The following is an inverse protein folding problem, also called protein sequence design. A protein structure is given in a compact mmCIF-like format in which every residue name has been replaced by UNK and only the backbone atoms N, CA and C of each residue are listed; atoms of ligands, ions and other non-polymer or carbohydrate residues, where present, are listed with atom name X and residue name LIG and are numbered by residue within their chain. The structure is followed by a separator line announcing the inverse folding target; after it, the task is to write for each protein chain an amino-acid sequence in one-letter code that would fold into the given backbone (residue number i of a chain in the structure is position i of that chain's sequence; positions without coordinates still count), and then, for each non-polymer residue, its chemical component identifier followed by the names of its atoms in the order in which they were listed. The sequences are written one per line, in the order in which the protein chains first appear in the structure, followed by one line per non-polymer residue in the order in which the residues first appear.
data_IF_012344287785
#
_entry.id   IF_012344287785
#
_cell.length_a   1.000
_cell.length_b   1.000
_cell.length_c   1.000
_cell.angle_alpha   90.00
_cell.angle_beta   90.00
_cell.angle_gamma   90.00
#
_symmetry.space_group_name_H-M   'P 1'
#
loop_
_entity.id
_entity.type
_entity.pdbx_description
1 polymer ?
#
# COMPACT_ATOMS: atom_id res chain seq x y z
N UNK A 1 16.94 11.06 57.45
CA UNK A 1 16.34 10.87 58.80
C UNK A 1 15.05 10.66 58.92
N UNK A 2 15.06 9.79 60.52
CA UNK A 2 15.60 9.23 61.03
C UNK A 2 14.57 8.29 61.69
N UNK A 3 14.67 7.04 61.86
CA UNK A 3 13.77 6.02 63.54
C UNK A 3 14.03 6.47 64.53
N UNK A 4 12.98 6.26 65.42
CA UNK A 4 13.44 5.24 66.69
C UNK A 4 12.21 4.40 67.05
N UNK A 5 12.94 3.47 66.90
CA UNK A 5 13.60 2.46 68.66
C UNK A 5 12.35 2.36 69.79
N UNK A 6 11.86 1.39 70.64
CA UNK A 6 12.58 0.03 70.98
C UNK A 6 11.61 -0.45 71.86
N UNK A 7 11.80 -1.87 72.01
CA UNK A 7 11.31 -2.80 73.03
C UNK A 7 11.62 -2.34 74.69
N UNK A 8 10.77 -3.04 75.14
CA UNK A 8 11.21 -4.04 76.24
C UNK A 8 10.43 -5.56 76.55
N UNK A 9 10.93 -6.42 76.26
CA UNK A 9 10.80 -7.75 77.33
C UNK A 9 10.47 -8.35 78.25
N UNK A 10 10.18 -9.57 78.82
CA UNK A 10 10.13 -10.46 79.54
C UNK A 10 9.26 -10.27 81.09
N UNK A 11 8.52 -11.58 81.41
CA UNK A 11 8.74 -12.53 82.54
C UNK A 11 8.47 -13.84 82.64
N UNK A 12 8.96 -14.93 82.68
CA UNK A 12 8.47 -16.48 83.00
C UNK A 12 7.97 -15.93 84.65
N UNK A 13 7.10 -17.36 84.60
CA UNK A 13 6.85 -17.62 85.78
C UNK A 13 6.50 -19.15 85.89
N UNK A 14 6.89 -20.98 86.55
CA UNK A 14 7.31 -21.85 86.00
C UNK A 14 5.72 -22.54 87.31
N UNK A 15 6.16 -23.85 87.37
CA UNK A 15 5.58 -24.88 86.41
C UNK A 15 4.41 -25.65 87.42
N UNK A 16 3.91 -26.92 87.32
CA UNK A 16 3.36 -28.38 87.69
C UNK A 16 2.17 -27.93 88.41
N UNK A 17 1.23 -28.55 87.73
CA UNK A 17 -0.01 -29.42 88.05
C UNK A 17 -0.54 -29.95 86.86
N UNK A 18 0.16 -31.64 86.64
CA UNK A 18 -1.16 -32.79 86.58
C UNK A 18 -2.35 -32.67 85.37
N UNK A 19 -1.76 -33.29 84.30
CA UNK A 19 -2.54 -34.18 83.64
C UNK A 19 -3.83 -34.09 82.89
N UNK A 20 -4.42 -34.23 82.42
CA UNK A 20 -4.95 -34.72 81.25
C UNK A 20 -5.65 -34.39 80.34
N UNK A 21 -5.44 -35.50 78.90
CA UNK A 21 -6.00 -35.80 77.88
C UNK A 21 -4.98 -35.08 76.47
N UNK A 22 -4.20 -35.86 76.29
CA UNK A 22 -3.58 -35.60 74.94
C UNK A 22 -4.65 -36.28 74.11
N UNK A 23 -5.42 -36.35 72.45
CA UNK A 23 -5.90 -37.00 71.39
C UNK A 23 -4.57 -37.55 70.89
N UNK A 24 -4.91 -39.03 70.79
CA UNK A 24 -3.71 -39.73 69.66
C UNK A 24 -4.28 -39.30 68.72
N UNK A 25 -3.42 -38.66 67.64
CA UNK A 25 -3.75 -39.11 66.26
C UNK A 25 -3.17 -40.25 65.63
N UNK A 26 -3.21 -41.27 65.11
CA UNK A 26 -2.44 -42.24 64.75
C UNK A 26 -1.53 -41.48 63.02
N UNK A 27 -0.16 -41.18 63.34
CA UNK A 27 0.60 -41.28 61.93
C UNK A 27 0.85 -42.68 61.49
N UNK A 28 -0.23 -42.92 60.88
CA UNK A 28 0.00 -44.02 59.35
C UNK A 28 0.78 -42.75 58.27
N UNK A 29 1.72 -43.66 58.15
CA UNK A 29 2.13 -43.19 56.73
C UNK A 29 1.29 -43.78 55.52
N UNK A 30 0.38 -43.01 55.16
CA UNK A 30 -0.09 -43.20 53.83
C UNK A 30 0.72 -43.29 52.70
N UNK A 31 2.17 -44.47 52.45
CA UNK A 31 2.54 -44.94 51.24
C UNK A 31 1.51 -44.26 50.04
N UNK A 32 1.73 -43.31 49.43
CA UNK A 32 0.94 -43.21 47.97
C UNK A 32 1.56 -44.24 47.42
N UNK A 33 0.96 -45.46 47.13
CA UNK A 33 1.53 -46.35 46.29
C UNK A 33 1.38 -46.31 44.75
N UNK A 34 2.20 -45.46 43.95
CA UNK A 34 2.08 -45.34 42.70
C UNK A 34 1.78 -46.57 42.08
N UNK A 35 0.99 -46.62 41.53
CA UNK A 35 -0.03 -47.94 40.37
C UNK A 35 0.99 -47.88 39.15
N UNK A 36 0.69 -48.81 38.39
CA UNK A 36 1.50 -48.64 37.36
C UNK A 36 0.75 -47.73 35.74
N UNK A 37 -0.70 -47.13 36.48
CA UNK A 37 -1.51 -46.19 36.12
C UNK A 37 -1.24 -44.91 36.02
N UNK A 38 0.02 -44.67 37.44
CA UNK A 38 0.24 -43.37 37.41
C UNK A 38 1.73 -43.24 36.83
N UNK A 39 2.32 -44.04 36.59
CA UNK A 39 3.19 -43.85 35.36
C UNK A 39 3.46 -44.03 34.21
N UNK A 40 1.60 -44.45 33.89
CA UNK A 40 1.94 -44.58 32.45
C UNK A 40 0.88 -43.03 32.14
N UNK A 41 0.05 -42.34 33.30
CA UNK A 41 -0.13 -41.06 33.21
C UNK A 41 0.45 -40.31 32.86
N UNK A 42 1.60 -40.47 34.12
CA UNK A 42 2.56 -39.23 34.21
C UNK A 42 3.93 -39.64 32.70
N UNK A 43 3.91 -40.79 32.17
CA UNK A 43 4.57 -41.03 30.75
C UNK A 43 3.79 -40.16 29.80
N UNK A 44 2.37 -40.43 29.35
CA UNK A 44 1.39 -39.36 28.33
C UNK A 44 1.16 -38.25 28.63
N UNK A 45 1.24 -37.80 30.36
CA UNK A 45 1.66 -36.22 30.15
C UNK A 45 2.39 -35.93 30.06
N UNK A 46 3.90 -36.14 30.24
CA UNK A 46 5.00 -35.51 29.53
C UNK A 46 5.27 -35.64 28.15
N UNK A 47 4.73 -36.83 28.27
CA UNK A 47 4.85 -37.18 26.05
C UNK A 47 4.02 -35.55 25.58
N UNK A 48 2.53 -35.62 25.91
CA UNK A 48 1.95 -34.62 25.52
C UNK A 48 2.49 -33.57 25.59
N UNK A 49 3.05 -32.84 26.76
CA UNK A 49 3.78 -31.89 26.74
C UNK A 49 4.95 -31.00 26.44
N UNK A 50 5.69 -32.34 25.64
CA UNK A 50 6.98 -32.81 25.03
C UNK A 50 6.33 -32.57 23.48
N UNK A 51 5.50 -33.52 23.22
CA UNK A 51 4.52 -32.97 21.76
C UNK A 51 4.11 -31.69 21.62
N UNK A 52 3.57 -31.15 22.78
CA UNK A 52 3.17 -29.67 22.61
C UNK A 52 4.11 -28.60 22.16
N UNK A 53 5.34 -29.04 22.97
CA UNK A 53 6.47 -28.08 22.66
C UNK A 53 7.31 -27.98 21.55
N UNK A 54 7.04 -29.12 20.66
CA UNK A 54 7.54 -29.58 19.72
C UNK A 54 6.96 -29.88 18.91
N UNK A 55 5.90 -29.74 18.66
CA UNK A 55 4.76 -30.09 17.40
C UNK A 55 4.63 -28.94 16.56
N UNK A 56 5.15 -29.25 15.45
CA UNK A 56 5.57 -27.91 14.79
C UNK A 56 4.09 -26.94 14.67
N UNK A 57 3.79 -25.97 15.23
CA UNK A 57 2.81 -25.20 15.09
C UNK A 57 2.58 -24.87 13.41
N UNK A 58 1.86 -26.00 12.52
CA UNK A 58 1.31 -25.81 11.52
C UNK A 58 0.01 -24.75 11.35
N UNK A 59 0.27 -23.60 12.10
CA UNK A 59 -0.78 -22.51 11.45
C UNK A 59 -0.78 -22.06 10.14
N UNK A 60 -1.76 -22.68 9.43
CA UNK A 60 -2.06 -22.55 8.36
C UNK A 60 -1.59 -21.14 7.75
N UNK A 61 -0.74 -21.10 6.94
CA UNK A 61 0.54 -20.07 6.06
C UNK A 61 -0.08 -19.52 5.49
N UNK A 62 -0.71 -18.21 5.54
CA UNK A 62 -1.09 -16.79 4.46
C UNK A 62 0.04 -16.28 4.16
N UNK A 63 0.10 -16.19 2.61
CA UNK A 63 1.33 -15.39 1.77
C UNK A 63 0.50 -14.34 2.44
N UNK A 64 1.50 -13.73 2.93
CA UNK A 64 1.36 -11.72 3.99
C UNK A 64 1.26 -11.08 2.55
N UNK A 65 0.66 -9.75 3.34
CA UNK A 65 0.22 -8.65 1.20
C UNK A 65 1.09 -7.99 2.17
N UNK A 66 1.54 -7.02 0.89
CA UNK A 66 1.93 -5.34 1.50
C UNK A 66 1.14 -4.43 0.33
N UNK A 67 0.28 -3.98 0.83
CA UNK A 67 -0.44 -3.02 -0.02
C UNK A 67 0.67 -1.46 -0.54
N UNK A 68 0.52 -1.10 -1.34
CA UNK A 68 1.13 0.00 -2.37
C UNK A 68 0.12 0.79 -3.37
N UNK A 69 -0.12 1.83 -2.45
CA UNK A 69 -1.00 3.01 -2.58
C UNK A 69 -1.04 3.87 -4.11
N UNK A 70 -1.52 4.45 -4.78
CA UNK A 70 -1.69 5.28 -5.92
C UNK A 70 -1.45 6.38 -5.91
N UNK A 71 -1.61 7.50 -6.92
CA UNK A 71 -1.52 8.89 -6.16
C UNK A 71 -2.22 9.54 -5.72
N UNK A 72 -1.95 10.53 -4.64
CA UNK A 72 -2.80 10.31 -3.13
C UNK A 72 -3.06 9.40 -2.25
N UNK A 73 -2.68 8.40 -2.22
CA UNK A 73 -3.54 7.17 -1.77
C UNK A 73 -2.44 6.72 -0.30
N UNK A 74 -1.62 8.00 0.14
CA UNK A 74 -1.32 7.42 1.32
C UNK A 74 -1.40 8.96 1.99
N UNK A 75 -1.30 8.90 3.42
CA UNK A 75 -1.23 10.23 4.84
C UNK A 75 -0.02 10.70 3.68
N UNK A 76 0.43 12.40 4.28
CA UNK A 76 1.66 13.04 4.45
C UNK A 76 1.61 13.89 5.20
N UNK A 77 2.33 14.26 6.19
CA UNK A 77 2.37 14.83 7.29
C UNK A 77 3.91 15.99 6.73
N UNK A 78 4.03 17.26 7.59
CA UNK A 78 4.72 18.28 7.15
C UNK A 78 5.11 18.95 8.17
N UNK A 79 6.12 19.42 8.02
CA UNK A 79 6.82 20.43 9.46
C UNK A 79 7.09 21.66 8.68
N UNK A 80 6.69 22.69 9.45
CA UNK A 80 7.19 24.36 8.72
C UNK A 80 7.74 25.04 9.15
N UNK A 81 8.80 26.07 8.26
CA UNK A 81 9.71 26.95 8.94
C UNK A 81 10.55 27.48 7.49
N UNK A 82 8.96 28.24 7.31
CA UNK A 82 9.21 29.38 5.98
C UNK A 82 9.48 30.66 6.39
N UNK A 83 10.25 31.27 5.40
CA UNK A 83 10.46 33.06 5.28
C UNK A 83 9.28 33.49 5.37
N UNK A 84 8.61 32.92 4.41
CA UNK A 84 7.24 34.00 3.90
C UNK A 84 5.84 33.16 3.58
N UNK A 85 5.07 33.31 3.18
CA UNK A 85 3.71 32.53 3.34
C UNK A 85 3.00 33.04 1.97
N UNK A 86 2.14 32.62 1.27
CA UNK A 86 1.48 33.07 0.01
C UNK A 86 0.29 34.52 1.09
N UNK A 87 0.08 33.88 2.14
CA UNK A 87 -1.46 34.58 2.69
C UNK A 87 -1.19 34.49 4.21
N UNK A 88 -1.64 35.64 4.66
CA UNK A 88 -1.78 35.93 6.03
C UNK A 88 -2.31 34.51 7.15
N UNK A 89 -3.28 34.31 6.36
CA UNK A 89 -3.58 33.06 7.08
C UNK A 89 -2.75 31.56 7.06
N UNK A 90 -2.18 31.63 6.77
CA UNK A 90 -1.44 30.36 5.99
C UNK A 90 0.31 30.69 7.32
N UNK A 91 0.07 29.53 8.30
CA UNK A 91 1.38 28.71 9.19
C UNK A 91 2.57 29.16 8.41
N UNK A 92 3.51 29.95 8.73
CA UNK A 92 5.06 29.96 8.45
C UNK A 92 5.82 29.18 9.72
N UNK A 93 5.36 28.69 10.45
CA UNK A 93 6.33 27.68 11.23
C UNK A 93 5.25 26.75 12.13
N UNK A 94 5.82 25.82 12.37
CA UNK A 94 4.86 24.33 13.24
C UNK A 94 5.86 23.68 14.39
N UNK A 95 5.15 23.65 15.78
CA UNK A 95 6.59 23.29 16.84
C UNK A 95 6.59 21.55 16.31
N UNK A 96 5.66 21.01 15.72
CA UNK A 96 5.87 19.53 15.34
C UNK A 96 5.32 19.36 13.81
N UNK A 97 5.07 17.87 13.66
CA UNK A 97 4.79 17.59 11.87
C UNK A 97 3.28 18.07 12.46
N UNK A 98 2.46 17.79 11.28
CA UNK A 98 0.87 17.64 11.28
C UNK A 98 0.55 17.16 9.88
N UNK A 99 -0.88 16.34 10.02
CA UNK A 99 -1.52 15.66 8.58
C UNK A 99 -1.75 16.84 7.85
N UNK A 100 -0.99 16.90 6.80
CA UNK A 100 -1.35 17.79 5.19
C UNK A 100 -2.22 17.00 4.04
N UNK A 101 -1.92 15.67 4.17
CA UNK A 101 -3.13 15.11 3.47
C UNK A 101 -3.24 13.76 4.01
N UNK A 102 -4.86 13.19 3.76
CA UNK A 102 -5.75 14.23 3.26
C UNK A 102 -6.23 15.07 5.08
N UNK A 103 -6.51 16.10 4.87
CA UNK A 103 -6.88 17.08 5.91
C UNK A 103 -8.14 18.25 5.34
N UNK A 104 -9.50 17.79 5.41
CA UNK A 104 -10.63 18.20 4.99
C UNK A 104 -10.79 20.00 4.88
N UNK A 105 -9.75 20.29 6.68
CA UNK A 105 -9.94 21.82 6.98
C UNK A 105 -8.99 22.48 5.83
N UNK A 106 -8.07 21.91 5.74
CA UNK A 106 -7.28 22.70 4.34
C UNK A 106 -7.57 22.39 3.29
N UNK A 107 -8.55 22.38 2.35
CA UNK A 107 -9.83 22.16 1.67
C UNK A 107 -10.08 23.19 1.58
N UNK A 108 -10.68 23.92 2.49
CA UNK A 108 -11.33 24.94 1.93
C UNK A 108 -11.36 26.29 1.52
N UNK A 109 -12.28 26.99 0.58
CA UNK A 109 -11.37 28.37 0.27
C UNK A 109 -10.67 29.25 1.02
N UNK A 110 -9.60 30.04 -0.08
CA UNK A 110 -8.79 30.63 1.04
C UNK A 110 -7.73 29.49 1.74
N UNK A 111 -7.83 28.61 2.53
CA UNK A 111 -6.87 27.68 3.07
C UNK A 111 -6.44 27.06 2.07
N UNK A 112 -6.48 26.53 1.14
CA UNK A 112 -6.43 25.56 -0.30
C UNK A 112 -5.05 26.25 -0.58
N UNK A 113 -4.65 27.47 -0.80
CA UNK A 113 -3.56 28.23 -1.79
C UNK A 113 -2.30 28.13 0.06
N UNK A 114 -2.70 27.91 1.13
CA UNK A 114 -1.88 27.28 2.00
C UNK A 114 -1.37 25.80 1.73
N UNK A 115 -2.42 25.01 1.74
CA UNK A 115 -2.27 23.49 1.38
C UNK A 115 -1.29 23.53 0.53
N UNK A 116 -1.41 24.63 -0.82
CA UNK A 116 -0.78 23.85 -2.18
C UNK A 116 0.41 24.42 -2.19
N UNK A 117 1.15 25.91 -1.57
CA UNK A 117 2.04 26.58 -1.27
C UNK A 117 2.98 25.18 -0.58
N UNK A 118 2.38 24.40 0.48
CA UNK A 118 2.89 23.67 1.36
C UNK A 118 3.26 22.02 0.37
N UNK A 119 2.54 21.48 -0.02
CA UNK A 119 2.67 20.52 -1.18
C UNK A 119 3.33 20.42 -2.16
N UNK A 120 2.92 21.36 -3.07
CA UNK A 120 3.70 21.81 -4.21
C UNK A 120 5.24 21.74 -4.41
N UNK A 121 5.94 20.64 -5.34
CA UNK A 121 7.20 20.45 -5.82
C UNK A 121 7.80 21.55 -6.78
N UNK A 122 8.99 22.20 -5.96
CA UNK A 122 9.88 23.12 -7.07
C UNK A 122 10.85 22.32 -7.89
N UNK A 123 10.61 22.61 -9.12
CA UNK A 123 11.00 21.57 -10.22
C UNK A 123 12.67 22.56 -10.73
N UNK A 124 13.70 21.85 -10.41
CA UNK A 124 15.02 22.57 -10.75
C UNK A 124 15.46 22.19 -12.07
N UNK A 125 15.17 22.76 -13.38
CA UNK A 125 16.15 22.78 -14.98
C UNK A 125 17.26 22.16 -14.96
N UNK A 126 18.16 23.02 -13.91
CA UNK A 126 20.00 22.23 -14.03
C UNK A 126 19.64 20.89 -13.49
N UNK A 127 19.47 20.49 -12.45
CA UNK A 127 19.33 19.29 -11.59
C UNK A 127 18.50 18.37 -11.97
N UNK A 128 17.51 18.81 -12.83
CA UNK A 128 16.54 17.93 -13.56
C UNK A 128 15.89 17.26 -12.69
N UNK A 129 15.58 17.61 -11.38
CA UNK A 129 15.50 17.06 -10.15
C UNK A 129 13.74 17.90 -9.50
N UNK A 130 13.53 17.66 -8.34
CA UNK A 130 12.06 18.00 -7.38
C UNK A 130 12.49 18.18 -6.32
N UNK A 131 12.46 19.80 -5.71
CA UNK A 131 12.24 19.95 -3.91
C UNK A 131 11.09 20.13 -3.89
N UNK A 132 10.93 19.93 -2.47
CA UNK A 132 9.53 20.42 -1.35
C UNK A 132 9.91 22.01 -1.74
N UNK A 133 8.59 23.00 -1.38
CA UNK A 133 8.84 23.84 -1.10
C UNK A 133 9.85 24.99 -0.15
N UNK A 134 10.11 26.07 -0.07
CA UNK A 134 11.18 26.63 0.62
C UNK A 134 10.91 26.58 2.12
N UNK A 135 11.56 26.06 3.21
CA UNK A 135 11.13 25.85 4.71
C UNK A 135 9.90 24.76 4.67
N UNK A 136 9.63 23.37 4.02
CA UNK A 136 8.81 22.64 4.34
C UNK A 136 9.81 21.00 4.28
N UNK A 137 9.24 20.81 5.18
CA UNK A 137 9.83 19.39 5.49
C UNK A 137 8.18 18.31 5.30
N UNK A 138 8.83 17.54 4.50
CA UNK A 138 7.49 16.10 4.20
C UNK A 138 7.83 15.32 4.63
N UNK A 139 7.09 14.02 5.28
CA UNK A 139 7.63 12.69 5.19
C UNK A 139 5.90 12.01 5.08
N UNK A 140 6.09 10.75 5.03
CA UNK A 140 5.02 10.16 4.14
C UNK A 140 4.85 8.93 5.71
N UNK A 141 4.43 9.04 6.54
CA UNK A 141 4.19 8.11 7.66
C UNK A 141 3.86 6.85 7.93
N UNK A 142 4.10 6.00 8.83
CA UNK A 142 3.60 4.31 8.96
C UNK A 142 3.78 3.33 7.70
N UNK A 143 4.99 4.12 7.48
CA UNK A 143 6.05 2.53 6.28
C UNK A 143 6.04 1.48 7.29
N UNK A 144 5.25 0.65 6.51
CA UNK A 144 5.26 -0.80 7.47
C UNK A 144 3.62 -0.78 7.91
N UNK A 145 3.06 0.10 8.36
CA UNK A 145 2.14 0.11 9.07
C UNK A 145 0.31 0.31 8.08
N UNK A 146 0.00 -0.33 7.61
CA UNK A 146 -2.02 -0.33 7.09
C UNK A 146 -2.90 0.51 7.46
N UNK A 147 -2.85 1.59 8.45
CA UNK A 147 -3.59 2.35 8.49
C UNK A 147 -3.21 3.84 8.16
N UNK A 148 -1.92 4.65 7.33
CA UNK A 148 -1.96 5.46 6.94
C UNK A 148 -2.20 5.42 5.31
N UNK A 149 -2.55 4.37 4.80
CA UNK A 149 -3.38 3.71 3.82
C UNK A 149 -4.70 3.07 3.14
N UNK A 150 -4.96 2.62 4.64
CA UNK A 150 -6.39 2.38 4.65
C UNK A 150 -7.15 3.16 5.20
N UNK A 151 -6.97 4.20 5.50
CA UNK A 151 -7.67 5.87 5.63
C UNK A 151 -6.61 7.06 5.49
N UNK A 152 -7.18 7.65 4.80
CA UNK A 152 -6.73 9.41 4.54
C UNK A 152 -6.47 10.31 5.24
N UNK A 153 -7.73 10.23 6.02
CA UNK A 153 -7.86 10.88 6.96
C UNK A 153 -8.12 10.40 8.26
N UNK A 154 -7.16 11.30 9.68
CA UNK A 154 -7.10 10.07 10.33
C UNK A 154 -8.15 10.78 11.60
N UNK A 155 -8.76 11.43 11.31
CA UNK A 155 -9.23 12.49 12.40
C UNK A 155 -11.15 11.73 12.30
N UNK A 156 -11.91 11.92 11.25
CA UNK A 156 -12.98 11.68 10.90
C UNK A 156 -13.75 9.89 9.76
N UNK A 157 -12.15 9.69 9.15
CA UNK A 157 -11.95 8.38 8.46
C UNK A 157 -12.97 8.74 6.91
N UNK A 158 -12.82 9.80 6.88
CA UNK A 158 -13.33 10.13 5.43
C UNK A 158 -12.02 9.84 4.88
N UNK A 159 -12.46 8.99 3.08
CA UNK A 159 -11.03 8.86 2.27
C UNK A 159 -10.26 7.34 2.87
N UNK A 160 -11.84 6.02 2.96
CA UNK A 160 -11.23 5.06 2.76
C UNK A 160 -10.55 4.69 1.26
N UNK A 161 -9.45 4.15 1.49
CA UNK A 161 -8.88 3.58 0.37
C UNK A 161 -8.28 2.27 0.74
N UNK A 162 -7.33 1.92 1.49
CA UNK A 162 -7.50 0.17 1.13
C UNK A 162 -8.29 -0.62 2.20
N UNK A 163 -9.26 0.32 3.11
CA UNK A 163 -9.71 0.11 4.03
C UNK A 163 -10.83 -1.70 3.82
N UNK A 164 -11.52 -1.10 2.81
CA UNK A 164 -12.42 -2.37 2.61
C UNK A 164 -11.31 -3.76 2.17
N UNK A 165 -10.67 -3.39 1.47
CA UNK A 165 -9.69 -5.11 1.37
C UNK A 165 -8.96 -5.34 2.42
N UNK A 166 -8.12 -4.29 3.23
CA UNK A 166 -7.81 -4.64 4.86
C UNK A 166 -8.99 -5.75 5.23
N UNK A 167 -10.21 -4.86 5.43
CA UNK A 167 -11.10 -5.94 6.42
C UNK A 167 -11.66 -6.74 5.66
N UNK A 168 -11.93 -7.23 4.19
CA UNK A 168 -11.92 -8.46 3.55
C UNK A 168 -11.08 -9.36 4.16
N UNK A 169 -9.75 -9.24 4.30
CA UNK A 169 -8.77 -10.23 4.93
C UNK A 169 -8.46 -10.40 6.22
N UNK A 170 -9.21 -9.58 7.07
CA UNK A 170 -9.13 -9.58 8.63
C UNK A 170 -9.90 -11.35 8.99
N UNK A 171 -10.66 -11.79 8.04
CA UNK A 171 -11.64 -12.49 9.13
C UNK A 171 -10.89 -13.73 8.36
N UNK A 172 -10.30 -13.48 7.25
CA UNK A 172 -9.17 -15.00 6.83
C UNK A 172 -7.97 -15.13 7.57
N UNK A 173 -8.05 -14.66 8.71
CA UNK A 173 -6.63 -14.32 10.04
C UNK A 173 -5.50 -13.95 9.78
N UNK A 174 -5.85 -12.92 8.33
CA UNK A 174 -4.84 -11.53 8.29
C UNK A 174 -4.90 -10.85 9.69
N UNK A 175 -3.92 -10.26 9.96
CA UNK A 175 -3.76 -9.55 11.17
C UNK A 175 -2.53 -7.97 10.66
N UNK A 176 -3.24 -6.97 10.42
CA UNK A 176 -2.36 -5.51 10.21
C UNK A 176 -1.04 -5.53 10.88
N UNK A 177 -0.42 -4.51 10.20
CA UNK A 177 0.99 -4.64 10.74
C UNK A 177 2.12 -5.51 10.59
N UNK A 178 1.32 -6.70 10.64
CA UNK A 178 2.41 -7.96 10.84
C UNK A 178 2.33 -9.12 9.12
N UNK A 179 1.10 -9.72 9.14
CA UNK A 179 0.79 -10.10 7.95
C UNK A 179 -0.10 -9.33 6.30
N UNK A 180 -0.37 -8.09 7.01
CA UNK A 180 -0.79 -7.05 6.24
C UNK A 180 0.32 -5.95 6.44
N UNK A 181 0.53 -5.02 5.61
CA UNK A 181 1.47 -4.02 5.56
C UNK A 181 1.28 -3.30 5.03
N UNK A 182 1.72 -1.67 5.05
CA UNK A 182 1.19 -0.73 4.02
C UNK A 182 2.82 -0.41 3.49
N UNK A 183 3.61 0.26 2.35
CA UNK A 183 3.96 0.92 2.00
C UNK A 183 3.89 2.54 0.63
N UNK A 184 3.20 3.10 1.96
CA UNK A 184 3.17 4.49 1.82
C UNK A 184 4.37 5.16 0.62
N UNK A 185 4.53 6.31 0.34
CA UNK A 185 6.23 6.67 -0.44
C UNK A 185 5.43 8.06 -1.30
N UNK A 186 6.56 9.22 -1.52
CA UNK A 186 6.17 10.22 -1.99
C UNK A 186 5.46 10.03 -3.39
N UNK A 187 4.14 9.72 -3.54
CA UNK A 187 3.10 10.08 -5.20
C UNK A 187 3.19 11.39 -5.56
N UNK A 188 3.68 12.39 -5.31
CA UNK A 188 4.15 13.70 -5.80
C UNK A 188 5.51 13.22 -7.07
N UNK A 189 6.16 12.18 -6.67
CA UNK A 189 7.15 12.19 -7.58
C UNK A 189 7.17 10.56 -8.15
N UNK A 190 7.88 10.43 -9.70
CA UNK A 190 8.31 9.64 -10.24
C UNK A 190 9.18 8.46 -9.71
N UNK A 191 9.28 7.26 -10.35
CA UNK A 191 10.32 6.22 -9.65
C UNK A 191 11.90 6.81 -10.29
N UNK A 192 12.29 7.64 -10.81
CA UNK A 192 13.26 8.43 -10.96
C UNK A 192 14.08 8.99 -9.44
N UNK A 193 12.97 9.58 -8.68
CA UNK A 193 13.22 10.43 -7.41
C UNK A 193 12.83 9.62 -6.24
N UNK A 194 12.55 8.47 -6.24
CA UNK A 194 11.76 7.60 -5.32
C UNK A 194 12.63 6.05 -5.25
N UNK A 195 14.02 6.25 -5.23
CA UNK A 195 15.07 5.37 -4.69
C UNK A 195 15.09 4.98 -3.45
N UNK A 196 15.18 5.82 -2.61
CA UNK A 196 15.08 5.34 -0.98
C UNK A 196 13.90 4.77 -0.98
N UNK A 197 12.42 4.92 -1.30
CA UNK A 197 11.25 4.08 -1.10
C UNK A 197 11.69 2.72 -2.14
N UNK A 198 12.62 2.52 -2.77
CA UNK A 198 12.49 1.16 -3.43
C UNK A 198 13.56 -0.19 -2.55
N UNK A 199 14.59 0.82 -1.82
CA UNK A 199 15.03 0.13 -1.01
C UNK A 199 14.55 -0.32 0.24
N UNK A 200 13.47 0.63 0.77
CA UNK A 200 13.15 0.59 1.90
C UNK A 200 11.65 -0.73 2.16
N UNK A 201 11.11 -0.66 0.27
CA UNK A 201 9.92 -1.78 0.29
C UNK A 201 10.37 -2.86 -0.30
N UNK A 202 12.03 -3.11 -0.67
CA UNK A 202 12.50 -4.11 -0.52
C UNK A 202 13.19 -4.97 0.64
N UNK A 203 13.65 -4.17 1.78
CA UNK A 203 13.22 -4.64 3.59
C UNK A 203 12.32 -4.51 3.93
N UNK A 204 10.74 -4.05 3.40
CA UNK A 204 9.85 -4.18 4.14
C UNK A 204 9.26 -5.74 3.69
N UNK A 205 9.98 -6.28 2.24
CA UNK A 205 9.59 -7.44 1.84
C UNK A 205 10.41 -8.42 2.55
N UNK A 206 11.23 -8.36 3.17
CA UNK A 206 12.56 -8.94 3.54
C UNK A 206 12.13 -9.36 4.84
N UNK A 207 11.41 -8.09 5.89
CA UNK A 207 11.15 -8.16 6.95
C UNK A 207 9.97 -8.84 7.26
N UNK A 208 8.91 -8.35 6.47
CA UNK A 208 7.39 -9.04 6.42
C UNK A 208 7.73 -10.49 6.59
N UNK A 209 8.21 -11.11 5.28
CA UNK A 209 8.73 -12.38 4.60
C UNK A 209 8.72 -13.38 6.40
N UNK A 210 9.96 -12.74 7.38
CA UNK A 210 10.68 -13.32 7.87
C UNK A 210 9.48 -12.88 9.49
N UNK A 211 8.85 -11.99 9.51
CA UNK A 211 8.19 -12.04 10.83
C UNK A 211 6.89 -12.81 10.73
N UNK A 212 6.50 -13.74 9.41
CA UNK A 212 5.54 -14.38 8.81
C UNK A 212 5.95 -15.86 8.88
N UNK A 213 7.03 -16.21 9.27
CA UNK A 213 7.92 -17.47 9.89
C UNK A 213 8.94 -17.94 8.63
N UNK A 214 9.09 -17.06 7.35
CA UNK A 214 9.66 -17.08 6.54
C UNK A 214 9.99 -18.36 5.27
N UNK A 215 8.78 -18.96 5.42
CA UNK A 215 8.36 -19.88 4.33
C UNK A 215 7.10 -19.52 3.55
N UNK A 216 6.40 -18.25 3.30
CA UNK A 216 5.55 -17.82 2.54
C UNK A 216 5.81 -17.07 1.77
N UNK A 217 6.00 -16.58 0.54
CA UNK A 217 6.25 -15.46 -0.38
C UNK A 217 5.38 -14.03 -0.05
N UNK A 218 5.30 -12.91 -0.72
CA UNK A 218 4.84 -12.13 -0.20
C UNK A 218 3.61 -11.59 -1.74
N UNK A 219 2.18 -11.49 -1.22
CA UNK A 219 1.62 -10.75 -2.49
C UNK A 219 1.56 -9.50 -2.04
N UNK A 220 2.31 -8.39 -3.47
CA UNK A 220 1.90 -7.39 -3.25
C UNK A 220 0.48 -6.91 -4.07
N UNK A 221 -0.09 -6.34 -3.09
CA UNK A 221 -1.44 -5.93 -3.82
C UNK A 221 -1.10 -4.44 -3.77
N UNK A 222 -1.33 -3.71 -5.56
CA UNK A 222 -0.89 -2.38 -5.62
C UNK A 222 -2.40 -1.44 -6.41
N UNK A 223 -2.60 -0.43 -6.40
CA UNK A 223 -3.45 0.27 -6.82
C UNK A 223 -2.92 1.40 -8.03
N UNK A 224 -3.98 1.44 -8.61
CA UNK A 224 -3.38 2.76 -9.86
C UNK A 224 -1.74 3.02 -10.05
N UNK A 225 -1.14 4.06 -9.70
CA UNK A 225 0.28 4.53 -10.37
C UNK A 225 1.04 3.55 -8.95
N UNK A 226 0.52 3.06 -8.20
CA UNK A 226 1.23 2.03 -7.63
C UNK A 226 1.45 0.66 -7.84
N UNK A 227 0.87 -0.05 -8.81
CA UNK A 227 0.73 -1.22 -9.83
C UNK A 227 2.40 -0.83 -10.36
N UNK A 228 2.56 0.31 -11.48
CA UNK A 228 3.64 0.87 -11.68
C UNK A 228 5.12 1.00 -11.05
N UNK A 229 4.88 1.51 -9.77
CA UNK A 229 6.12 1.63 -9.11
C UNK A 229 6.51 0.50 -8.69
N UNK A 230 5.54 -0.47 -8.45
CA UNK A 230 5.40 -1.90 -8.58
C UNK A 230 6.27 -2.92 -9.38
N UNK A 231 5.61 -2.49 -10.53
CA UNK A 231 6.70 -2.89 -11.77
C UNK A 231 7.88 -2.56 -11.75
N UNK A 232 8.23 -1.25 -11.76
CA UNK A 232 9.36 -0.97 -11.55
C UNK A 232 10.54 -1.21 -10.62
N UNK A 233 9.74 -1.32 -9.44
CA UNK A 233 10.65 -2.18 -8.65
C UNK A 233 11.22 -3.33 -8.48
N UNK A 234 10.14 -4.57 -9.30
CA UNK A 234 10.51 -5.52 -9.90
C UNK A 234 11.22 -6.10 -11.33
N UNK A 235 11.21 -5.37 -11.69
CA UNK A 235 12.32 -5.11 -12.84
C UNK A 235 13.27 -4.93 -12.90
N UNK A 236 13.42 -4.28 -11.49
CA UNK A 236 14.78 -4.08 -10.87
C UNK A 236 15.75 -5.42 -9.64
N UNK A 237 14.50 -6.21 -9.78
CA UNK A 237 14.80 -7.41 -8.87
C UNK A 237 15.59 -8.41 -9.37
N UNK A 238 16.35 -9.18 -9.00
CA UNK A 238 16.58 -10.59 -9.50
C UNK A 238 15.99 -11.52 -9.73
N UNK A 239 16.01 -12.62 -10.36
CA UNK A 239 15.14 -13.27 -10.39
C UNK A 239 14.65 -14.30 -9.50
N UNK A 240 16.41 -14.78 -8.63
CA UNK A 240 16.26 -15.47 -7.55
C UNK A 240 15.46 -14.93 -6.46
N UNK A 241 15.65 -13.42 -6.20
CA UNK A 241 14.92 -12.39 -5.23
C UNK A 241 13.55 -12.82 -5.49
N UNK A 242 13.15 -12.31 -6.40
CA UNK A 242 11.25 -12.88 -6.97
C UNK A 242 10.65 -14.06 -6.66
N UNK A 243 11.98 -15.05 -6.81
CA UNK A 243 11.07 -16.60 -6.51
C UNK A 243 11.23 -17.40 -5.02
N UNK A 244 12.11 -16.21 -4.39
CA UNK A 244 11.93 -16.60 -2.92
C UNK A 244 11.04 -15.36 -2.20
N UNK A 245 11.02 -14.14 -2.80
CA UNK A 245 9.84 -13.39 -1.69
C UNK A 245 8.97 -12.64 -2.65
N UNK A 246 8.43 -13.27 -3.81
CA UNK A 246 7.22 -12.48 -4.23
C UNK A 246 6.51 -13.69 -4.72
N UNK A 247 5.46 -14.10 -4.28
CA UNK A 247 4.04 -14.87 -4.86
C UNK A 247 3.52 -14.56 -6.49
N UNK A 248 2.94 -13.19 -5.74
CA UNK A 248 2.41 -12.32 -7.53
C UNK A 248 1.99 -10.78 -6.65
N UNK A 249 2.09 -10.20 -8.14
CA UNK A 249 1.70 -8.74 -8.13
C UNK A 249 -0.29 -8.96 -8.51
N UNK A 250 -0.90 -7.90 -7.58
CA UNK A 250 -2.27 -8.42 -7.63
C UNK A 250 -2.10 -6.71 -8.04
N UNK A 251 -2.75 -6.14 -9.75
CA UNK A 251 -2.95 -4.54 -9.74
C UNK A 251 -4.05 -4.23 -9.90
N UNK A 252 -4.80 -3.35 -9.49
CA UNK A 252 -5.73 -2.54 -9.25
C UNK A 252 -5.84 -1.64 -10.11
N UNK A 253 -6.64 -1.34 -11.17
CA UNK A 253 -6.35 -0.11 -12.38
C UNK A 253 -5.46 0.70 -12.47
N UNK A 254 -4.40 -0.50 -12.88
CA UNK A 254 -2.81 -0.12 -13.02
C UNK A 254 -3.25 0.93 -14.96
N UNK A 255 -2.79 2.21 -14.54
CA UNK A 255 -2.48 2.71 -16.17
C UNK A 255 -0.88 2.60 -16.47
N UNK A 256 -1.24 1.05 -17.15
CA UNK A 256 0.16 0.32 -17.51
C UNK A 256 0.60 1.79 -19.06
N UNK A 257 -0.35 2.22 -19.68
CA UNK A 257 0.14 3.16 -20.72
C UNK A 257 -0.05 4.88 -20.31
N UNK A 258 -0.37 4.87 -19.01
CA UNK A 258 -1.14 6.11 -19.03
C UNK A 258 -2.72 6.62 -18.77
N UNK A 259 -2.85 7.93 -19.16
CA UNK A 259 -4.19 8.32 -19.29
C UNK A 259 -4.58 9.51 -19.80
N UNK A 260 -5.65 10.01 -20.15
CA UNK A 260 -5.69 11.08 -21.43
C UNK A 260 -5.75 11.89 -20.35
N UNK A 261 -6.13 11.44 -18.74
CA UNK A 261 -7.02 12.65 -18.10
C UNK A 261 -5.58 13.36 -17.31
N UNK A 262 -4.35 12.78 -17.36
CA UNK A 262 -3.12 13.53 -17.13
C UNK A 262 -3.10 14.82 -18.27
N UNK A 263 -3.59 14.38 -19.03
CA UNK A 263 -3.29 15.57 -20.48
C UNK A 263 -4.45 16.63 -19.55
N UNK A 264 -5.57 16.30 -19.48
CA UNK A 264 -6.79 17.56 -18.47
C UNK A 264 -6.11 18.17 -17.37
N UNK A 265 -5.30 17.14 -16.46
CA UNK A 265 -4.70 17.84 -15.36
C UNK A 265 -3.89 19.51 -15.28
N UNK A 266 -3.07 18.88 -16.24
CA UNK A 266 -2.03 19.99 -17.45
C UNK A 266 -3.20 21.38 -17.86
N UNK A 267 -4.04 20.45 -18.42
CA UNK A 267 -4.87 21.88 -19.36
C UNK A 267 -5.99 22.54 -18.41
N UNK A 268 -6.50 21.85 -17.45
CA UNK A 268 -7.80 22.32 -16.75
C UNK A 268 -8.17 22.19 -15.29
N UNK A 269 -6.92 21.03 -14.79
CA UNK A 269 -6.73 20.68 -13.46
C UNK A 269 -8.00 19.42 -13.23
N UNK A 270 -7.83 18.77 -12.08
CA UNK A 270 -8.71 17.75 -11.87
C UNK A 270 -9.38 17.49 -10.02
N UNK A 271 -10.52 17.59 -10.31
CA UNK A 271 -10.97 17.73 -8.85
C UNK A 271 -10.96 16.32 -8.28
N UNK A 272 -9.92 15.17 -8.75
CA UNK A 272 -9.79 14.10 -7.96
C UNK A 272 -11.30 13.51 -7.08
N UNK A 273 -12.33 13.50 -8.07
CA UNK A 273 -13.86 12.88 -7.62
C UNK A 273 -14.02 13.99 -5.90
N UNK A 274 -13.68 15.19 -5.62
CA UNK A 274 -13.86 15.70 -4.23
C UNK A 274 -14.62 16.95 -4.73
N UNK A 275 -15.74 16.60 -5.26
CA UNK A 275 -16.48 18.31 -5.50
C UNK A 275 -16.69 19.52 -5.24
N UNK A 276 -15.55 19.24 -4.19
CA UNK A 276 -15.86 20.76 -2.94
C UNK A 276 -14.29 21.64 -3.18
N UNK A 277 -13.52 20.85 -4.71
CA UNK A 277 -12.33 21.74 -4.75
C UNK A 277 -12.60 22.39 -6.12
N UNK A 278 -12.09 23.96 -5.95
CA UNK A 278 -11.41 24.45 -7.46
C UNK A 278 -10.71 23.29 -8.35
N UNK A 279 -10.82 22.99 -9.35
CA UNK A 279 -10.04 22.58 -10.24
C UNK A 279 -8.92 23.67 -10.87
N UNK A 280 -9.62 24.46 -10.59
CA UNK A 280 -8.30 25.29 -11.22
C UNK A 280 -6.79 25.72 -9.88
N UNK A 281 -7.88 25.34 -8.91
CA UNK A 281 -6.85 25.77 -7.76
C UNK A 281 -5.64 24.65 -7.50
N UNK A 282 -6.44 23.72 -7.57
CA UNK A 282 -5.51 22.22 -7.66
C UNK A 282 -4.90 21.48 -8.76
N UNK A 283 -4.87 22.40 -10.20
CA UNK A 283 -4.33 22.57 -11.27
C UNK A 283 -2.35 22.70 -10.64
N UNK A 284 -2.86 24.35 -9.69
CA UNK A 284 -1.52 24.70 -9.52
C UNK A 284 -0.34 23.98 -8.77
N UNK A 285 -1.33 22.86 -7.86
CA UNK A 285 0.05 21.89 -7.14
C UNK A 285 -0.41 20.46 -8.44
N UNK A 286 -0.82 20.30 -8.70
CA UNK A 286 -0.84 18.83 -9.75
C UNK A 286 -0.21 19.15 -10.78
N UNK A 287 0.34 20.28 -11.64
CA UNK A 287 1.11 20.26 -12.61
C UNK A 287 2.54 20.12 -12.10
N UNK A 288 2.94 20.38 -10.80
CA UNK A 288 3.89 20.55 -9.91
C UNK A 288 4.79 19.06 -9.51
N UNK A 289 3.91 17.87 -10.00
CA UNK A 289 4.30 16.79 -9.93
C UNK A 289 4.81 16.24 -10.98
N UNK A 290 6.17 15.28 -10.89
CA UNK A 290 6.88 14.67 -11.88
C UNK A 290 5.79 13.38 -11.77
N UNK A 291 5.06 12.95 -11.29
CA UNK A 291 4.04 11.55 -11.19
C UNK A 291 2.88 11.73 -12.34
N UNK A 292 2.59 13.14 -12.48
CA UNK A 292 1.48 13.71 -13.32
C UNK A 292 2.02 13.31 -14.74
N UNK A 293 2.86 13.95 -15.29
CA UNK A 293 4.10 13.62 -16.39
C UNK A 293 4.34 12.49 -16.97
N UNK A 294 4.78 11.36 -15.74
CA UNK A 294 4.99 10.09 -15.69
C UNK A 294 3.60 9.05 -16.37
N UNK A 295 2.42 9.66 -15.86
CA UNK A 295 1.43 9.05 -16.29
C UNK A 295 0.70 9.58 -17.33
N UNK A 296 1.21 10.36 -18.17
CA UNK A 296 0.95 10.88 -19.96
C UNK A 296 0.83 9.38 -20.29
N UNK A 297 -0.19 9.67 -21.99
CA UNK A 297 -0.51 8.87 -22.77
C UNK A 297 1.07 8.56 -23.38
N UNK A 298 1.66 7.01 -23.58
CA UNK A 298 2.72 6.28 -24.35
C UNK A 298 2.25 5.88 -25.64
N UNK A 299 3.52 5.83 -26.62
CA UNK A 299 3.31 5.18 -27.76
C UNK A 299 3.23 3.95 -27.79
N UNK A 300 3.25 3.29 -26.69
CA UNK A 300 3.04 1.47 -26.26
C UNK A 300 1.68 1.37 -26.77
N UNK A 301 0.98 2.23 -26.55
CA UNK A 301 -0.65 2.04 -26.16
C UNK A 301 -1.59 3.30 -26.73
N UNK A 302 -0.93 4.28 -27.52
CA UNK A 302 -1.50 5.05 -28.48
C UNK A 302 -1.05 4.98 -29.40
N UNK A 303 -2.04 5.23 -30.67
CA UNK A 303 -1.18 5.65 -32.01
C UNK A 303 -0.71 7.02 -31.87
N UNK A 304 0.23 7.52 -32.36
CA UNK A 304 1.00 8.40 -32.84
C UNK A 304 0.31 9.72 -33.67
N UNK A 305 -0.98 9.21 -34.21
CA UNK A 305 -1.27 10.44 -34.96
C UNK A 305 -2.84 10.42 -34.72
N UNK A 306 -3.37 9.72 -32.86
CA UNK A 306 -4.55 9.74 -32.47
C UNK A 306 -4.31 11.63 -31.62
N UNK A 307 -5.39 12.22 -31.92
CA UNK A 307 -5.68 13.43 -31.60
C UNK A 307 -6.08 13.53 -29.74
N UNK A 308 -5.28 13.72 -29.24
CA UNK A 308 -5.39 13.51 -27.71
C UNK A 308 -6.29 15.30 -27.10
N UNK A 309 -5.68 16.16 -28.28
CA UNK A 309 -6.37 17.36 -27.57
C UNK A 309 -6.42 18.11 -29.12
N UNK A 310 -7.79 18.41 -29.51
CA UNK A 310 -7.60 19.26 -30.39
C UNK A 310 -8.18 20.86 -30.19
N UNK A 311 -7.91 21.90 -30.99
CA UNK A 311 -8.34 23.17 -31.00
C UNK A 311 -8.82 23.74 -32.45
N UNK A 312 -9.18 24.48 -32.42
CA UNK A 312 -9.26 25.45 -33.55
C UNK A 312 -7.88 25.42 -34.53
N UNK A 313 -7.06 25.37 -34.11
CA UNK A 313 -5.60 26.46 -34.63
C UNK A 313 -4.31 24.86 -34.95
N UNK A 314 -4.92 23.87 -33.76
CA UNK A 314 -4.05 22.77 -33.79
C UNK A 314 -4.60 21.47 -33.18
N UNK A 315 -4.34 20.21 -33.77
CA UNK A 315 -4.41 18.80 -33.24
C UNK A 315 -2.59 18.56 -32.19
N UNK A 316 -2.86 18.06 -30.81
CA UNK A 316 -2.34 18.12 -30.41
C UNK A 316 -2.39 16.27 -30.38
N UNK A 317 -1.16 15.45 -30.64
CA UNK A 317 -0.52 13.69 -30.72
C UNK A 317 0.33 13.97 -29.85
N UNK A 318 0.53 12.66 -29.58
CA UNK A 318 2.05 12.20 -28.77
C UNK A 318 2.87 12.92 -29.85
N UNK A 319 2.49 12.97 -30.86
CA UNK A 319 4.40 13.64 -31.66
C UNK A 319 4.34 15.01 -31.73
N UNK A 320 3.97 15.57 -30.61
CA UNK A 320 3.69 17.17 -30.76
C UNK A 320 2.89 17.67 -29.61
N UNK A 321 3.30 16.29 -28.57
CA UNK A 321 2.52 16.70 -27.09
C UNK A 321 3.48 17.77 -26.37
N UNK A 322 5.23 17.82 -26.84
CA UNK A 322 6.02 19.04 -26.42
C UNK A 322 5.13 20.84 -26.74
N UNK A 323 4.75 20.60 -28.34
CA UNK A 323 3.97 21.88 -28.45
C UNK A 323 2.97 22.11 -27.23
N UNK A 324 2.17 21.31 -27.16
CA UNK A 324 1.04 21.52 -26.04
C UNK A 324 1.72 22.00 -25.14
N UNK A 325 2.17 21.53 -24.39
CA UNK A 325 3.05 22.37 -22.90
C UNK A 325 3.37 23.81 -23.46
N UNK A 326 3.89 23.94 -24.49
CA UNK A 326 4.23 25.25 -24.65
C UNK A 326 3.30 26.02 -24.89
N UNK A 327 2.01 26.00 -25.76
CA UNK A 327 1.32 26.53 -25.62
C UNK A 327 0.44 26.56 -24.60
N UNK A 328 0.39 25.72 -23.42
CA UNK A 328 -0.14 26.21 -21.96
C UNK A 328 0.72 27.00 -20.99
N UNK A 329 1.70 27.18 -21.62
CA UNK A 329 2.40 28.36 -20.90
C UNK A 329 3.01 27.58 -19.81
N UNK A 330 3.34 26.32 -19.81
CA UNK A 330 3.92 25.05 -18.98
C UNK A 330 4.59 23.82 -19.68
N UNK A 331 6.04 24.67 -19.98
CA UNK A 331 7.04 23.73 -20.45
C UNK A 331 7.74 22.78 -19.85
N UNK A 332 7.60 22.88 -18.54
CA UNK A 332 8.04 22.25 -17.25
C UNK A 332 7.79 20.85 -17.21
N UNK A 333 6.12 20.77 -17.71
CA UNK A 333 5.47 19.67 -17.93
C UNK A 333 5.96 18.74 -18.97
N UNK A 334 6.46 19.01 -19.53
CA UNK A 334 7.36 18.24 -21.59
C UNK A 334 8.68 18.03 -20.36
N UNK A 335 9.22 18.40 -19.74
CA UNK A 335 10.68 18.16 -19.38
C UNK A 335 10.52 17.48 -18.00
N UNK A 336 9.49 17.17 -17.26
CA UNK A 336 9.60 16.06 -16.59
C UNK A 336 8.92 14.95 -16.73
N UNK A 337 7.97 15.16 -18.28
CA UNK A 337 8.09 14.11 -18.74
C UNK A 337 9.57 13.12 -19.46
N UNK A 338 9.95 14.07 -20.18
CA UNK A 338 11.52 13.69 -20.69
C UNK A 338 12.58 13.24 -19.56
N UNK A 339 12.38 13.70 -18.43
CA UNK A 339 13.68 12.72 -17.40
C UNK A 339 12.86 11.54 -16.97
N UNK A 340 11.68 11.37 -17.29
CA UNK A 340 11.27 9.49 -16.57
C UNK A 340 10.64 8.64 -18.14
N UNK A 341 11.63 9.31 -19.73
CA UNK A 341 11.46 8.58 -20.57
C UNK A 341 12.20 7.31 -20.45
N UNK A 342 12.84 6.90 -20.40
CA UNK A 342 13.46 5.65 -19.98
C UNK A 342 12.35 4.76 -18.76
N UNK A 343 11.75 5.12 -17.98
CA UNK A 343 10.99 4.60 -16.94
C UNK A 343 9.54 4.42 -17.95
N UNK A 344 9.17 5.37 -18.32
CA UNK A 344 8.18 4.91 -19.64
C UNK A 344 8.27 4.40 -20.54
N UNK A 345 9.32 3.95 -21.47
CA UNK A 345 9.84 2.81 -22.37
C UNK A 345 10.34 1.64 -21.85
N UNK A 346 10.21 1.07 -20.50
CA UNK A 346 10.28 -0.05 -20.12
C UNK A 346 9.37 -0.58 -19.86
N UNK A 347 8.94 -1.51 -21.23
CA UNK A 347 7.67 -2.44 -21.33
C UNK A 347 8.01 -3.60 -20.98
N UNK A 348 9.21 -4.17 -20.08
CA UNK A 348 9.56 -5.14 -19.79
C UNK A 348 8.15 -6.38 -18.27
N UNK A 349 8.01 -7.34 -18.80
CA UNK A 349 7.05 -7.89 -17.93
C UNK A 349 8.27 -8.13 -16.40
N UNK A 350 6.98 -8.23 -15.28
CA UNK A 350 7.22 -7.99 -14.11
C UNK A 350 7.95 -9.54 -13.49
N UNK A 351 8.03 -10.20 -14.12
CA UNK A 351 8.50 -11.41 -13.77
C UNK A 351 7.87 -12.64 -12.58
N UNK A 352 7.11 -12.01 -12.18
CA UNK A 352 6.40 -13.01 -11.38
C UNK A 352 4.67 -13.19 -11.77
N UNK A 353 4.14 -13.92 -11.16
CA UNK A 353 2.74 -14.29 -11.81
C UNK A 353 2.06 -13.08 -10.86
N UNK A 354 0.86 -12.03 -12.00
CA UNK A 354 0.41 -10.74 -12.46
C UNK A 354 -1.13 -10.83 -12.06
N UNK A 355 -2.28 -11.43 -11.32
CA UNK A 355 -3.11 -10.53 -11.41
C UNK A 355 -3.42 -9.09 -11.78
N UNK A 356 -4.04 -9.00 -13.14
CA UNK A 356 -4.29 -7.73 -13.99
C UNK A 356 -5.99 -7.30 -13.79
N UNK A 357 -6.27 -6.47 -12.68
CA UNK A 357 -7.72 -6.10 -11.81
C UNK A 357 -8.20 -4.85 -12.46
N UNK A 358 -9.32 -4.61 -13.35
CA UNK A 358 -9.57 -3.29 -13.20
C UNK A 358 -11.38 -3.22 -14.06
N UNK A 359 -11.79 -2.32 -14.03
CA UNK A 359 -13.09 -1.48 -14.11
C UNK A 359 -13.09 -1.65 -15.84
N UNK A 360 -14.59 -0.99 -16.28
CA UNK A 360 -14.97 -1.12 -17.38
C UNK A 360 -16.14 -0.78 -17.37
N UNK A 361 -16.78 -0.24 -18.80
CA UNK A 361 -17.90 0.80 -18.70
C UNK A 361 -18.31 2.04 -18.46
N UNK A 362 -16.90 2.78 -17.96
CA UNK A 362 -17.07 4.12 -17.22
C UNK A 362 -16.99 5.15 -17.84
N UNK A 363 -17.48 5.46 -18.25
CA UNK A 363 -17.11 6.90 -19.10
C UNK A 363 -16.01 7.51 -19.11
N UNK A 364 -14.92 7.70 -19.91
CA UNK A 364 -13.73 8.15 -19.46
C UNK A 364 -13.14 9.27 -20.03
N UNK A 365 -12.20 10.07 -20.21
CA UNK A 365 -11.88 11.58 -21.00
C UNK A 365 -11.12 10.58 -21.93
N UNK A 366 -11.02 11.04 -22.92
CA UNK A 366 -10.33 9.91 -24.55
C UNK A 366 -9.87 11.34 -25.29
N UNK A 367 -10.21 12.33 -25.66
CA UNK A 367 -9.67 13.88 -26.05
C UNK A 367 -10.27 15.12 -25.37
N UNK A 368 -9.40 16.16 -25.48
CA UNK A 368 -10.02 17.31 -25.20
C UNK A 368 -10.13 18.01 -26.36
N UNK A 369 -11.72 18.93 -26.64
CA UNK A 369 -11.66 19.52 -27.79
C UNK A 369 -12.47 20.80 -27.69
N UNK A 370 -11.49 21.80 -27.82
CA UNK A 370 -11.80 22.95 -28.20
C UNK A 370 -12.64 23.93 -29.23
N UNK A 371 -13.41 25.18 -28.41
CA UNK A 371 -13.98 25.62 -29.73
C UNK A 371 -13.25 27.43 -29.65
N UNK A 372 -13.76 28.07 -30.48
CA UNK A 372 -12.81 29.36 -30.69
C UNK A 372 -12.85 29.96 -29.14
N UNK A 373 -11.51 30.74 -29.19
CA UNK A 373 -10.67 31.33 -27.70
C UNK A 373 -11.80 30.46 -26.32
N UNK A 374 -11.62 29.54 -26.51
CA UNK A 374 -11.84 28.37 -25.21
C UNK A 374 -10.04 27.59 -24.57
N UNK A 375 -9.50 27.42 -25.95
CA UNK A 375 -8.11 27.08 -25.26
C UNK A 375 -7.26 27.82 -24.26
N UNK A 376 -6.51 27.11 -23.29
CA UNK A 376 -6.77 26.30 -22.61
C UNK A 376 -7.62 25.81 -21.44
N UNK A 377 -8.55 26.45 -21.07
CA UNK A 377 -9.43 26.39 -20.32
C UNK A 377 -10.60 26.03 -19.88
N UNK A 378 -11.27 25.32 -20.99
CA UNK A 378 -12.57 25.07 -21.74
C UNK A 378 -13.11 24.09 -22.37
N UNK A 379 -12.34 22.68 -22.56
CA UNK A 379 -12.66 21.48 -22.94
C UNK A 379 -14.33 21.09 -23.14
N UNK A 380 -14.17 20.79 -24.26
CA UNK A 380 -15.79 19.98 -24.03
C UNK A 380 -14.55 18.45 -24.04
N UNK A 381 -15.21 17.11 -23.76
CA UNK A 381 -14.53 15.89 -23.66
C UNK A 381 -15.30 14.96 -24.73
N UNK A 382 -14.73 14.53 -25.11
CA UNK A 382 -14.89 13.14 -25.94
C UNK A 382 -14.86 11.76 -25.19
N UNK A 383 -15.83 11.20 -24.82
CA UNK A 383 -15.40 9.95 -23.91
C UNK A 383 -15.40 8.53 -24.62
N UNK A 384 -14.47 7.68 -24.02
CA UNK A 384 -14.55 6.13 -24.39
C UNK A 384 -14.70 5.11 -23.20
N UNK A 385 -14.24 4.43 -23.03
CA UNK A 385 -14.34 2.97 -22.14
C UNK A 385 -13.50 3.49 -21.44
N UNK A 386 -13.41 2.59 -20.20
CA UNK A 386 -12.82 2.86 -19.16
C UNK A 386 -12.57 2.55 -17.67
N UNK A 387 -12.35 3.16 -16.75
CA UNK A 387 -12.96 3.00 -15.45
C UNK A 387 -13.63 4.64 -14.63
N UNK A 388 -13.47 5.70 -15.96
CA UNK A 388 -13.82 7.07 -15.01
C UNK A 388 -11.98 8.15 -15.16
N UNK A 389 -10.86 7.25 -14.96
CA UNK A 389 -9.94 7.64 -14.76
C UNK A 389 -8.55 7.05 -15.93
N UNK A 390 -8.74 6.23 -15.91
CA UNK A 390 -8.02 5.39 -16.76
C UNK A 390 -8.68 4.68 -18.25
N UNK A 391 -7.67 5.15 -19.46
CA UNK A 391 -8.67 4.41 -20.88
C UNK A 391 -8.57 2.79 -20.55
N UNK A 392 -9.35 2.25 -21.37
CA UNK A 392 -9.52 1.00 -21.23
C UNK A 392 -8.51 0.10 -22.01
N UNK A 393 -7.75 0.72 -23.09
CA UNK A 393 -6.18 0.05 -23.58
C UNK A 393 -5.43 0.55 -22.60
N UNK A 394 -5.34 0.78 -21.69
CA UNK A 394 -4.29 0.96 -20.96
C UNK A 394 -4.57 0.61 -19.56
N UNK A 395 -5.41 0.33 -19.17
CA UNK A 395 -6.22 -0.69 -18.43
C UNK A 395 -5.72 -2.07 -18.43
N UNK A 396 -6.09 -2.58 -20.15
CA UNK A 396 -5.91 -3.49 -20.31
C UNK A 396 -4.44 -4.04 -20.42
N UNK A 397 -3.01 -3.17 -20.75
CA UNK A 397 -1.89 -3.39 -20.80
C UNK A 397 -0.87 -4.01 -20.57
N UNK A 398 -1.60 -5.10 -19.44
CA UNK A 398 -1.01 -5.95 -18.97
C UNK A 398 -1.43 -7.41 -20.25
N UNK A 399 -2.20 -7.37 -20.16
CA UNK A 399 -2.38 -8.74 -21.62
C UNK A 399 -1.47 -8.83 -22.59
N UNK A 400 -0.34 -7.50 -22.80
CA UNK A 400 0.50 -7.63 -23.87
C UNK A 400 1.78 -8.77 -22.98
N UNK A 401 1.97 -8.84 -21.79
CA UNK A 401 2.86 -9.60 -21.16
C UNK A 401 2.49 -11.35 -21.41
N UNK A 402 0.95 -11.53 -21.51
CA UNK A 402 0.72 -13.62 -21.78
C UNK A 402 1.76 -14.13 -22.73
N UNK A 403 2.65 -14.85 -21.98
CA UNK A 403 3.07 -16.07 -23.31
C UNK A 403 4.69 -14.90 -23.28
N UNK A 404 5.08 -14.04 -22.34
CA UNK A 404 6.24 -13.11 -22.51
C UNK A 404 7.07 -13.16 -21.28
N UNK A 405 6.45 -14.02 -20.14
CA UNK A 405 7.22 -14.04 -18.88
C UNK A 405 6.62 -15.78 -18.67
N UNK A 406 7.01 -16.40 -17.90
CA UNK A 406 7.38 -18.10 -17.69
C UNK A 406 5.88 -18.07 -16.52
N UNK A 407 5.83 -17.13 -15.60
CA UNK A 407 4.41 -17.00 -14.91
C UNK A 407 3.79 -16.63 -15.59
N UNK A 408 2.29 -16.98 -14.98
CA UNK A 408 1.06 -16.43 -15.43
C UNK A 408 0.28 -14.86 -15.28
N UNK A 409 -0.15 -14.43 -16.39
CA UNK A 409 -0.37 -13.12 -16.53
C UNK A 409 -2.12 -13.30 -16.58
N UNK A 410 -2.62 -13.48 -15.50
CA UNK A 410 -4.48 -13.55 -15.12
C UNK A 410 -4.99 -12.50 -15.42
N UNK A 411 -6.22 -11.90 -16.37
CA UNK A 411 -6.80 -11.11 -16.41
C UNK A 411 -8.30 -10.99 -16.37
N UNK A 412 -8.82 -10.31 -15.58
CA UNK A 412 -10.28 -10.02 -14.56
C UNK A 412 -10.71 -8.69 -14.85
N UNK A 413 -11.95 -8.49 -15.35
CA UNK A 413 -12.62 -7.33 -15.81
C UNK A 413 -13.26 -6.90 -14.71
N UNK A 414 -14.07 -5.92 -13.83
CA UNK A 414 -14.97 -5.52 -13.28
C UNK A 414 -15.65 -4.33 -13.89
N UNK A 415 -17.19 -4.73 -14.30
CA UNK A 415 -18.24 -4.01 -15.17
C UNK A 415 -18.63 -3.14 -13.67
N UNK A 416 -18.68 -1.70 -14.34
CA UNK A 416 -19.16 -0.69 -13.49
C UNK A 416 -18.63 -0.14 -12.70
N UNK A 417 -17.41 -1.08 -12.39
CA UNK A 417 -16.39 -0.53 -11.44
C UNK A 417 -15.40 0.98 -12.04
N UNK A 418 -15.75 1.82 -10.81
CA UNK A 418 -15.19 3.36 -11.47
C UNK A 418 -13.18 3.15 -10.54
N UNK A 419 -13.03 3.78 -10.99
CA UNK A 419 -11.57 3.84 -10.50
C UNK A 419 -11.03 3.47 -9.23
N UNK A 420 -12.20 4.46 -7.95
CA UNK A 420 -12.04 4.23 -6.57
C UNK A 420 -12.56 3.06 -6.43
N UNK A 421 -14.24 3.26 -6.65
CA UNK A 421 -14.85 2.00 -6.20
C UNK A 421 -14.85 0.64 -6.07
N UNK A 422 -13.86 0.69 -7.32
CA UNK A 422 -13.23 -0.79 -7.07
C UNK A 422 -12.41 -1.42 -6.27
N UNK A 423 -11.77 -0.16 -5.40
CA UNK A 423 -11.35 -0.97 -4.15
C UNK A 423 -12.43 -1.64 -3.09
N UNK A 424 -13.34 -1.28 -3.22
CA UNK A 424 -14.62 -1.71 -2.49
C UNK A 424 -15.79 -2.81 -3.14
N UNK A 425 -15.44 -2.84 -4.33
CA UNK A 425 -16.08 -3.64 -5.28
C UNK A 425 -16.47 -5.23 -4.64
N UNK A 426 -17.38 -5.43 -4.15
CA UNK A 426 -18.04 -7.13 -4.02
C UNK A 426 -17.30 -8.11 -4.42
N UNK A 427 -17.80 -8.08 -5.42
CA UNK A 427 -16.56 -9.57 -6.33
C UNK A 427 -15.34 -8.89 -6.81
N UNK A 428 -14.39 -8.15 -6.76
CA UNK A 428 -13.26 -7.24 -6.35
C UNK A 428 -12.81 -8.34 -4.41
N UNK A 429 -13.28 -8.22 -3.90
CA UNK A 429 -13.05 -8.47 -2.81
C UNK A 429 -13.60 -9.84 -2.57
N UNK A 430 -14.21 -10.23 -3.07
CA UNK A 430 -14.20 -12.05 -3.19
C UNK A 430 -13.12 -12.56 -4.00
N UNK A 431 -13.01 -12.16 -5.38
CA UNK A 431 -11.76 -12.22 -5.94
C UNK A 431 -10.72 -12.86 -5.08
N UNK A 432 -10.34 -11.54 -4.45
CA UNK A 432 -9.04 -11.48 -3.52
C UNK A 432 -9.06 -12.39 -1.97
N UNK A 433 -10.02 -12.31 -1.55
CA UNK A 433 -10.58 -13.33 -0.20
C UNK A 433 -10.26 -14.50 -0.87
N UNK A 434 -10.73 -15.28 -2.23
CA UNK A 434 -10.26 -16.36 -2.56
C UNK A 434 -9.12 -16.69 -3.50
N UNK A 435 -8.16 -15.89 -3.46
CA UNK A 435 -6.82 -15.76 -3.91
C UNK A 435 -5.88 -16.11 -2.65
N UNK A 436 -6.46 -15.17 -2.09
CA UNK A 436 -5.59 -14.71 -0.51
C UNK A 436 -5.95 -15.93 0.71
N UNK A 437 -7.04 -16.72 0.74
CA UNK A 437 -7.58 -17.88 1.11
C UNK A 437 -6.45 -18.69 1.63
N UNK A 438 -6.16 -19.21 3.12
CA UNK A 438 -5.37 -20.45 2.71
C UNK A 438 -5.81 -21.40 2.69
N UNK A 439 -5.16 -22.13 1.52
CA UNK A 439 -4.76 -23.35 1.01
C UNK A 439 -4.45 -24.45 1.82
N UNK A 440 -5.87 -25.47 2.02
CA UNK A 440 -5.01 -26.63 2.63
C UNK A 440 -3.66 -27.29 2.42
N UNK A 441 -2.74 -27.26 2.94
CA UNK A 441 -1.86 -28.50 3.08
C UNK A 441 -1.31 -29.51 1.63
N UNK A 442 -2.58 -29.97 1.38
CA UNK A 442 -2.94 -31.48 0.15
C UNK A 442 -3.06 -30.26 -0.95
N UNK A 443 -2.97 -28.90 -1.24
CA UNK A 443 -2.96 -28.21 -2.32
C UNK A 443 -1.69 -27.59 -2.76
N UNK A 444 -0.71 -27.91 -2.67
CA UNK A 444 0.56 -27.97 -2.64
C UNK A 444 1.09 -29.37 -3.04
N UNK A 445 1.71 -29.42 -4.42
CA UNK A 445 1.82 -30.96 -4.57
C UNK A 445 3.49 -30.83 -3.42
N UNK A 446 2.89 -31.76 -2.60
CA UNK A 446 4.30 -32.20 -1.58
C UNK A 446 5.10 -33.14 -2.67
N UNK A 447 6.20 -32.76 -2.44
CA UNK A 447 7.26 -33.42 -2.76
C UNK A 447 7.22 -35.33 -2.14
N UNK A 448 7.76 -35.76 -2.79
CA UNK A 448 7.47 -37.03 -2.77
C UNK A 448 8.21 -37.87 -1.62
N UNK A 449 8.89 -37.01 -0.75
CA UNK A 449 9.42 -37.27 0.53
C UNK A 449 8.58 -37.29 1.92
N UNK A 450 7.47 -36.58 1.84
CA UNK A 450 6.66 -36.77 2.77
C UNK A 450 5.59 -37.64 2.79
N UNK A 451 5.03 -38.40 1.32
CA UNK A 451 4.60 -39.19 1.60
C UNK A 451 4.90 -40.66 2.20
N UNK A 452 5.84 -40.91 2.37
CA UNK A 452 6.92 -42.17 2.92
C UNK A 452 6.59 -41.99 4.71
N UNK A 453 6.20 -40.19 5.17
CA UNK A 453 6.26 -40.22 6.37
C UNK A 453 5.08 -40.69 6.89
N UNK A 454 4.06 -40.34 5.94
CA UNK A 454 2.76 -40.44 6.92
C UNK A 454 2.14 -41.71 6.20
N UNK A 455 2.58 -42.92 6.06
CA UNK A 455 2.62 -43.54 5.79
C UNK A 455 3.20 -44.82 6.72
N UNK A 456 4.20 -44.47 7.33
CA UNK A 456 4.76 -45.21 8.70
C UNK A 456 4.09 -44.54 9.78
N UNK A 457 3.48 -42.94 9.93
CA UNK A 457 2.83 -43.08 10.89
C UNK A 457 1.53 -43.55 10.93
N UNK A 458 0.79 -43.77 9.17
CA UNK A 458 -1.19 -44.67 9.95
C UNK A 458 -0.81 -45.95 9.56
N UNK A 459 0.62 -46.80 10.20
CA UNK A 459 1.12 -48.03 10.22
C UNK A 459 1.41 -48.19 11.93
N UNK A 460 1.12 -47.25 12.75
CA UNK A 460 1.07 -47.38 14.40
C UNK A 460 -0.03 -47.08 14.63
#
# INVERSE_FOLDING_TARGET
MAYPDALPNNAQVNPDTEQLLTPSFPRRPHKFRMTPLHFVIGFMFSFLFVYLLFAPSTLPQLNPVIFVPGDGGSRVEAKLNKSSTVHYICDKTTSDWFTLWLNLELLVPEVIDCFIDNLRLLYNNVTRTTSNSPGVSLRFPGFGHTDPVEWLDPSVRIGSYFSSIAAALVPLGYVRDLSMRGAPYDFRKAPNENQAYFADLKALIEETYDLNGGATPIVLVAHSMGSLMSLYFLQRQSSAWKKKFIRSLVTLAAPWGGSVKAIKVFAVGDDLGVYVLSKNTLKVYQVTCPSTSWLLPSEHYWSKDEVLVQTPETNYTLTNLEQFFEDIDFKQGWDMRVDVRDVVNDVRPPGVELHCLHGSHVSTPKQLVYGPKKFPDSPQYVMDDGDGTVNMRSLQGCTKWQGKQAQPVIHRVFPNADHMSLLSDKNLLSYLAELLKLKSPDEYETPTRWKFVNKILNFF
#
